data_IF_858082081210
#
_entry.id   IF_858082081210
#
_cell.length_a   1.000
_cell.length_b   1.000
_cell.length_c   1.000
_cell.angle_alpha   90.00
_cell.angle_beta   90.00
_cell.angle_gamma   90.00
#
_symmetry.space_group_name_H-M   'P 1'
#
loop_
_entity.id
_entity.type
_entity.pdbx_description
1 polymer ?
#
# COMPACT_ATOMS: atom_id res chain seq x y z
N UNK A 1 -25.08 -5.02 -17.94
CA UNK A 1 -23.97 -5.44 -17.14
C UNK A 1 -22.59 -4.14 -17.48
N UNK A 2 -22.57 -3.46 -16.27
CA UNK A 2 -21.30 -2.61 -16.45
C UNK A 2 -20.25 -3.36 -15.98
N UNK A 3 -19.48 -4.18 -17.06
CA UNK A 3 -18.12 -4.69 -16.34
C UNK A 3 -17.54 -3.90 -15.70
N UNK A 4 -16.67 -3.97 -14.28
CA UNK A 4 -16.26 -3.41 -13.11
C UNK A 4 -14.75 -3.74 -14.00
N UNK A 5 -14.32 -3.63 -14.87
CA UNK A 5 -12.64 -3.57 -15.35
C UNK A 5 -11.88 -2.66 -14.31
N UNK A 6 -11.23 -2.77 -13.24
CA UNK A 6 -10.08 -2.22 -12.85
C UNK A 6 -9.02 -2.73 -13.36
N UNK A 7 -8.07 -1.42 -13.41
CA UNK A 7 -7.14 -1.45 -14.02
C UNK A 7 -6.13 -2.92 -13.32
N UNK A 8 -5.01 -3.92 -14.29
CA UNK A 8 -4.22 -5.01 -13.41
C UNK A 8 -2.67 -3.65 -13.08
N UNK A 9 -3.14 -3.99 -11.89
CA UNK A 9 -1.49 -3.18 -11.05
C UNK A 9 -0.61 -4.07 -10.14
N UNK A 10 -1.21 -4.96 -10.51
CA UNK A 10 -0.23 -5.83 -9.38
C UNK A 10 1.21 -6.25 -10.44
N UNK A 11 2.19 -6.25 -9.43
CA UNK A 11 3.70 -6.90 -10.23
C UNK A 11 3.65 -7.92 -9.23
N UNK A 12 3.67 -9.26 -10.20
CA UNK A 12 4.24 -10.54 -9.52
C UNK A 12 4.72 -10.94 -10.39
N UNK A 13 5.92 -11.99 -9.97
CA UNK A 13 6.29 -12.72 -10.83
C UNK A 13 6.90 -13.74 -10.22
N UNK A 14 6.51 -15.13 -10.96
CA UNK A 14 6.36 -16.68 -10.25
C UNK A 14 7.85 -17.24 -11.44
N UNK A 15 8.51 -18.08 -10.64
CA UNK A 15 9.28 -18.87 -11.59
C UNK A 15 9.75 -20.00 -10.97
N UNK A 16 9.46 -21.23 -12.15
CA UNK A 16 9.18 -22.45 -11.70
C UNK A 16 8.35 -23.20 -10.67
N UNK A 17 7.62 -22.23 -10.04
CA UNK A 17 6.60 -22.23 -9.44
C UNK A 17 7.24 -22.55 -7.62
N UNK A 18 8.75 -21.97 -7.62
CA UNK A 18 9.52 -22.54 -6.02
C UNK A 18 9.38 -20.72 -5.79
N UNK A 19 9.71 -20.30 -6.71
CA UNK A 19 10.62 -18.74 -6.11
C UNK A 19 9.30 -17.82 -6.49
N UNK A 20 8.44 -16.54 -5.78
CA UNK A 20 7.75 -15.72 -6.31
C UNK A 20 8.36 -14.09 -5.38
N UNK A 21 8.11 -13.34 -6.60
CA UNK A 21 8.40 -11.66 -5.89
C UNK A 21 6.88 -11.00 -6.43
N UNK A 22 6.81 -10.27 -5.14
CA UNK A 22 5.44 -9.22 -5.13
C UNK A 22 6.34 -7.88 -4.78
N UNK A 23 5.57 -6.99 -5.04
CA UNK A 23 6.07 -5.68 -4.56
C UNK A 23 5.40 -4.24 -5.70
N UNK A 24 6.56 -2.95 -5.32
CA UNK A 24 5.94 -2.24 -6.21
C UNK A 24 6.42 -1.37 -7.35
N UNK A 25 7.64 -2.69 -7.84
CA UNK A 25 8.44 -2.20 -8.96
C UNK A 25 8.05 -3.12 -10.11
N UNK A 26 7.45 -2.02 -11.34
CA UNK A 26 7.91 -2.16 -12.38
C UNK A 26 9.00 -1.98 -13.11
N UNK A 27 8.97 -2.84 -14.37
CA UNK A 27 9.94 -3.09 -15.44
C UNK A 27 10.25 -1.98 -15.95
N UNK A 28 11.50 -0.82 -15.47
CA UNK A 28 11.25 0.29 -16.01
C UNK A 28 13.05 1.36 -15.62
N UNK A 29 13.22 1.51 -15.98
CA UNK A 29 14.60 2.27 -15.76
C UNK A 29 14.45 3.41 -14.12
N UNK A 30 13.54 3.84 -14.48
CA UNK A 30 13.69 4.63 -12.94
C UNK A 30 13.02 3.91 -11.75
N UNK A 31 12.79 2.62 -11.93
CA UNK A 31 12.42 1.19 -10.60
C UNK A 31 13.72 0.89 -10.38
N UNK A 32 14.57 0.68 -11.17
CA UNK A 32 15.83 -0.24 -11.25
C UNK A 32 16.92 0.90 -10.76
N UNK A 33 16.98 1.94 -11.11
CA UNK A 33 17.85 2.74 -10.52
C UNK A 33 17.69 4.12 -10.24
N UNK A 34 16.30 4.70 -9.55
CA UNK A 34 16.17 6.31 -9.21
C UNK A 34 15.27 5.75 -8.25
N UNK A 35 14.36 5.16 -8.57
CA UNK A 35 13.11 5.46 -7.38
C UNK A 35 13.68 4.41 -5.91
N UNK A 36 13.23 4.82 -4.72
CA UNK A 36 13.01 3.88 -3.72
C UNK A 36 11.80 3.37 -3.78
N UNK A 37 12.00 1.47 -3.89
CA UNK A 37 11.04 0.67 -3.77
C UNK A 37 11.31 -0.72 -3.28
N UNK A 38 10.21 -1.26 -2.76
CA UNK A 38 10.03 -2.34 -2.53
C UNK A 38 9.48 -3.88 -2.38
N UNK A 39 10.62 -4.42 -2.69
CA UNK A 39 9.57 -5.39 -3.31
C UNK A 39 10.13 -7.07 -2.00
N UNK A 40 9.38 -8.00 -1.90
CA UNK A 40 9.40 -9.22 -1.25
C UNK A 40 9.69 -10.40 -2.61
N UNK A 41 10.76 -11.58 -1.92
CA UNK A 41 11.04 -12.46 -2.54
C UNK A 41 10.29 -13.50 -1.47
N UNK A 42 9.75 -14.84 -2.30
CA UNK A 42 8.85 -15.52 -1.26
C UNK A 42 9.87 -17.10 -1.90
N UNK A 43 9.47 -18.09 -0.96
CA UNK A 43 9.78 -19.36 -1.55
C UNK A 43 8.99 -20.46 -0.78
N UNK A 44 8.87 -21.34 -0.82
CA UNK A 44 7.95 -22.13 -0.36
C UNK A 44 6.46 -22.55 -0.81
N UNK A 45 5.90 -22.90 0.19
CA UNK A 45 4.39 -23.20 -0.25
C UNK A 45 3.40 -21.83 -0.56
N UNK A 46 3.98 -20.25 0.14
CA UNK A 46 2.64 -19.76 -0.31
C UNK A 46 3.23 -18.40 -1.94
N UNK A 47 3.89 -19.34 -2.59
CA UNK A 47 4.39 -18.85 -3.96
C UNK A 47 3.33 -19.62 -4.96
N UNK A 48 2.41 -20.41 -4.54
CA UNK A 48 1.42 -20.57 -5.13
C UNK A 48 0.17 -20.17 -5.32
N UNK A 49 -0.17 -19.00 -4.04
CA UNK A 49 -0.93 -18.05 -3.94
C UNK A 49 -0.70 -16.81 -4.43
N UNK A 50 0.83 -16.57 -5.11
CA UNK A 50 0.98 -15.73 -5.91
C UNK A 50 0.53 -16.04 -7.65
N UNK A 51 0.67 -17.52 -7.50
CA UNK A 51 0.51 -18.00 -9.27
C UNK A 51 -0.46 -17.90 -9.14
N UNK A 52 -2.17 -18.00 -8.30
CA UNK A 52 -3.61 -17.90 -7.81
C UNK A 52 -3.73 -16.78 -8.35
N UNK A 53 -3.17 -15.55 -7.81
CA UNK A 53 -3.21 -14.16 -7.86
C UNK A 53 -3.15 -14.30 -9.71
N UNK A 54 -1.98 -14.80 -10.02
CA UNK A 54 -1.78 -14.29 -11.56
C UNK A 54 -2.94 -15.38 -12.45
N UNK A 55 -3.41 -16.52 -12.06
CA UNK A 55 -3.96 -17.30 -12.94
C UNK A 55 -5.82 -16.46 -12.75
N UNK A 56 -6.16 -16.12 -11.51
CA UNK A 56 -7.47 -15.35 -11.40
C UNK A 56 -7.64 -14.09 -12.40
N UNK A 57 -6.49 -13.39 -12.65
CA UNK A 57 -6.61 -12.09 -13.57
C UNK A 57 -6.65 -12.91 -15.58
N UNK A 58 -5.73 -13.75 -15.35
CA UNK A 58 -5.59 -14.43 -16.69
C UNK A 58 -7.04 -15.13 -16.82
N UNK A 59 -7.71 -15.92 -16.19
CA UNK A 59 -8.70 -16.55 -16.50
C UNK A 59 -9.89 -15.79 -16.47
N UNK A 60 -9.71 -14.44 -15.83
CA UNK A 60 -11.07 -13.20 -16.22
C UNK A 60 -10.75 -12.86 -17.62
N UNK A 61 -10.02 -12.88 -18.50
CA UNK A 61 -9.53 -12.27 -19.35
C UNK A 61 -9.19 -13.10 -20.86
N UNK A 62 -9.22 -14.82 -20.55
CA UNK A 62 -8.69 -15.55 -21.81
C UNK A 62 -10.18 -16.73 -22.07
N UNK A 63 -10.14 -17.04 -23.40
CA UNK A 63 -11.10 -18.14 -22.87
C UNK A 63 -11.09 -19.94 -22.62
N UNK A 64 -11.72 -20.31 -22.45
CA UNK A 64 -12.25 -21.44 -22.23
C UNK A 64 -10.92 -22.43 -22.82
N UNK A 65 -9.91 -23.06 -22.47
CA UNK A 65 -8.98 -24.03 -22.92
C UNK A 65 -7.41 -23.03 -22.92
N UNK A 66 -7.63 -21.96 -22.78
CA UNK A 66 -6.46 -20.81 -22.39
C UNK A 66 -6.52 -20.53 -20.73
N UNK A 67 -7.27 -21.21 -20.06
CA UNK A 67 -7.04 -21.23 -18.52
C UNK A 67 -5.78 -21.62 -18.16
N UNK A 68 -5.03 -20.93 -17.27
CA UNK A 68 -4.13 -21.32 -15.77
C UNK A 68 -4.85 -22.00 -14.82
N UNK A 69 -4.16 -22.59 -14.29
CA UNK A 69 -4.56 -23.81 -12.78
C UNK A 69 -3.02 -23.61 -12.05
N UNK A 70 -2.85 -23.90 -10.93
CA UNK A 70 -2.06 -24.22 -10.09
C UNK A 70 -2.53 -25.34 -9.34
N UNK A 71 -1.63 -26.14 -9.00
CA UNK A 71 -2.05 -27.14 -7.98
C UNK A 71 -1.37 -27.15 -6.73
N UNK A 72 -2.72 -26.92 -5.74
CA UNK A 72 -2.78 -26.52 -4.11
C UNK A 72 -1.28 -27.15 -3.87
N UNK A 73 -0.54 -26.32 -2.97
CA UNK A 73 0.87 -27.36 -2.04
C UNK A 73 0.15 -28.24 -1.42
N UNK A 74 1.22 -29.39 -1.10
CA UNK A 74 1.01 -30.27 0.42
C UNK A 74 0.77 -29.79 1.68
N UNK A 75 1.56 -28.60 1.60
CA UNK A 75 1.73 -27.76 2.91
C UNK A 75 0.93 -26.29 2.89
N UNK A 76 1.05 -26.01 4.26
CA UNK A 76 0.51 -24.13 3.97
C UNK A 76 1.35 -23.88 5.25
N UNK A 77 2.26 -22.50 5.03
CA UNK A 77 2.38 -21.61 6.49
C UNK A 77 1.23 -20.53 6.49
N UNK A 78 0.89 -20.77 7.90
CA UNK A 78 -0.31 -19.79 8.35
C UNK A 78 -0.14 -18.21 8.41
N UNK A 79 1.61 -17.90 8.47
CA UNK A 79 2.37 -17.22 8.81
C UNK A 79 2.21 -15.94 7.70
N UNK A 80 1.75 -16.59 6.38
CA UNK A 80 2.19 -15.79 5.18
C UNK A 80 0.46 -15.98 4.46
N UNK A 81 -0.07 -15.00 3.81
CA UNK A 81 -1.43 -14.73 2.88
C UNK A 81 -0.74 -13.92 1.59
N UNK A 82 -1.53 -14.21 0.82
CA UNK A 82 -1.65 -13.39 -0.64
C UNK A 82 -3.09 -13.05 -0.34
N UNK A 83 -3.09 -11.66 0.01
CA UNK A 83 -4.60 -10.54 -0.75
C UNK A 83 -4.61 -9.99 -2.33
N UNK A 84 -5.30 -10.70 -2.69
CA UNK A 84 -5.74 -10.45 -3.88
C UNK A 84 -7.03 -9.64 -4.81
N UNK A 85 -7.03 -8.69 -4.72
CA UNK A 85 -8.33 -7.62 -5.09
C UNK A 85 -8.86 -8.42 -6.38
N UNK A 86 -10.36 -8.77 -6.15
CA UNK A 86 -11.21 -9.35 -7.58
C UNK A 86 -12.44 -8.37 -8.08
N UNK A 87 -11.76 -7.58 -8.53
CA UNK A 87 -12.81 -6.12 -8.90
C UNK A 87 -13.78 -6.80 -9.41
N UNK A 88 -13.99 -7.76 -10.54
CA UNK A 88 -15.54 -8.42 -10.77
C UNK A 88 -16.20 -9.21 -9.94
N UNK A 89 -15.82 -9.38 -8.76
CA UNK A 89 -16.29 -10.24 -7.68
C UNK A 89 -17.03 -9.20 -6.79
N UNK A 90 -16.43 -7.71 -6.39
CA UNK A 90 -16.53 -6.75 -5.42
C UNK A 90 -15.29 -7.02 -4.11
N UNK A 91 -14.91 -7.97 -4.40
CA UNK A 91 -13.61 -8.54 -3.41
C UNK A 91 -12.73 -7.94 -3.16
N UNK A 92 -12.09 -6.96 -1.94
CA UNK A 92 -11.16 -6.68 -1.29
C UNK A 92 -10.23 -7.04 -0.39
N UNK A 93 -9.45 -7.62 -0.21
CA UNK A 93 -8.92 -7.92 0.84
C UNK A 93 -7.80 -7.79 1.29
N UNK A 94 -7.53 -6.83 0.56
CA UNK A 94 -5.62 -5.74 0.89
C UNK A 94 -6.84 -5.07 1.84
N UNK A 95 -8.08 -3.95 1.41
CA UNK A 95 -8.63 -3.17 2.23
C UNK A 95 -8.91 -3.76 3.54
N UNK A 96 -9.81 -5.06 3.65
CA UNK A 96 -10.03 -5.55 4.69
C UNK A 96 -8.98 -5.89 5.60
N UNK A 97 -7.87 -5.90 5.13
CA UNK A 97 -6.43 -6.51 5.85
C UNK A 97 -5.81 -5.37 6.59
N UNK A 98 -5.62 -4.02 5.92
CA UNK A 98 -5.46 -3.10 6.41
C UNK A 98 -6.51 -2.49 7.67
N UNK A 99 -7.88 -2.37 7.16
CA UNK A 99 -8.76 -1.97 8.31
C UNK A 99 -8.28 -2.51 9.63
N UNK A 100 -8.22 -4.06 9.60
CA UNK A 100 -8.43 -5.40 10.17
C UNK A 100 -7.27 -5.42 11.74
N UNK A 101 -5.75 -4.59 10.72
CA UNK A 101 -4.66 -4.52 11.40
C UNK A 101 -4.67 -3.17 12.27
N UNK A 102 -5.08 -2.34 11.56
CA UNK A 102 -5.14 -0.64 11.89
C UNK A 102 -6.11 -0.81 13.63
N UNK A 103 -7.40 -1.24 13.27
CA UNK A 103 -8.02 -1.23 14.18
C UNK A 103 -7.58 -1.86 15.60
N UNK A 104 -6.73 -2.86 15.29
CA UNK A 104 -6.47 -3.80 15.96
C UNK A 104 -5.13 -3.50 16.51
N UNK A 105 -4.64 -2.40 16.00
CA UNK A 105 -3.03 -1.89 16.77
C UNK A 105 -2.98 -1.12 18.28
N UNK A 106 -2.26 -1.22 18.34
CA UNK A 106 -2.03 -0.81 20.35
C UNK A 106 -0.62 -0.32 20.37
N UNK A 107 0.32 -0.49 19.60
CA UNK A 107 1.57 0.49 19.73
C UNK A 107 2.31 1.31 18.72
N UNK A 108 2.19 0.54 17.56
CA UNK A 108 2.71 1.45 16.56
C UNK A 108 2.11 0.81 15.02
N UNK A 109 1.91 2.13 14.18
CA UNK A 109 1.64 1.59 12.51
C UNK A 109 2.75 2.26 11.97
N UNK A 110 3.57 1.94 10.79
CA UNK A 110 4.27 2.68 9.72
C UNK A 110 3.54 2.11 8.67
N UNK A 111 3.80 3.20 7.74
CA UNK A 111 2.85 3.08 6.51
C UNK A 111 3.90 4.17 4.97
N UNK A 112 4.10 3.09 4.51
CA UNK A 112 4.91 3.63 2.97
C UNK A 112 4.06 3.24 2.34
N UNK A 113 3.76 4.84 1.50
CA UNK A 113 3.11 4.84 0.52
C UNK A 113 3.20 6.03 -0.59
N UNK A 114 3.27 5.81 -2.58
CA UNK A 114 3.37 7.28 -2.92
C UNK A 114 2.26 7.77 -2.83
N UNK A 115 1.56 7.40 -3.09
CA UNK A 115 -0.46 8.42 -3.26
C UNK A 115 -0.66 7.99 -1.75
N UNK A 116 -0.98 8.54 -0.83
CA UNK A 116 -1.90 8.69 0.53
C UNK A 116 -3.32 9.52 0.24
N UNK A 117 -4.24 8.62 -0.75
CA UNK A 117 -5.78 9.38 -0.70
C UNK A 117 -6.61 8.29 -0.37
N UNK A 118 -6.37 7.96 1.26
CA UNK A 118 -7.43 7.03 2.00
C UNK A 118 -9.09 6.98 1.28
N UNK A 119 -9.98 5.74 1.67
CA UNK A 119 -11.26 6.44 1.86
C UNK A 119 -11.69 6.41 3.41
N UNK A 120 -12.70 7.12 3.10
CA UNK A 120 -12.71 7.49 4.73
C UNK A 120 -12.83 6.86 6.04
N UNK A 121 -12.98 5.62 5.82
CA UNK A 121 -12.92 3.92 6.72
C UNK A 121 -11.43 4.18 7.31
N UNK A 122 -10.66 4.34 6.48
CA UNK A 122 -9.10 3.71 6.22
C UNK A 122 -8.79 4.95 7.41
N UNK A 123 -9.15 6.09 6.71
CA UNK A 123 -8.39 7.53 7.35
C UNK A 123 -8.77 7.55 8.80
N UNK A 124 -10.53 7.19 8.77
CA UNK A 124 -11.13 7.34 10.53
C UNK A 124 -10.71 6.35 11.23
N UNK A 125 -9.69 4.86 10.98
CA UNK A 125 -9.19 4.23 11.41
C UNK A 125 -7.91 4.69 12.08
N UNK A 126 -7.27 4.81 11.14
CA UNK A 126 -6.15 5.62 11.22
C UNK A 126 -6.35 6.89 12.66
N UNK A 127 -6.54 7.82 12.22
CA UNK A 127 -7.45 9.25 13.36
C UNK A 127 -7.50 8.32 14.77
N UNK A 128 -8.37 7.40 14.57
CA UNK A 128 -8.88 6.97 15.99
C UNK A 128 -7.50 6.03 16.18
N UNK A 129 -6.76 5.43 15.44
CA UNK A 129 -5.72 5.14 16.12
C UNK A 129 -4.40 5.54 17.00
N UNK A 130 -4.33 6.98 16.70
CA UNK A 130 -3.42 7.92 16.74
C UNK A 130 -3.84 8.17 17.99
N UNK A 131 -5.32 8.69 18.10
CA UNK A 131 -6.51 9.16 19.43
C UNK A 131 -6.14 8.38 20.67
N UNK A 132 -6.06 6.80 20.44
CA UNK A 132 -5.69 5.94 21.20
C UNK A 132 -4.22 5.91 22.44
N UNK A 133 -3.41 6.62 21.34
CA UNK A 133 -1.84 6.77 21.77
C UNK A 133 -0.89 6.03 20.76
N UNK A 134 -1.82 4.98 19.65
CA UNK A 134 -0.64 4.53 18.92
C UNK A 134 0.16 5.30 18.18
N UNK A 135 1.30 5.00 18.37
CA UNK A 135 2.66 5.94 17.41
C UNK A 135 2.17 5.45 15.46
N UNK A 136 1.40 6.42 15.01
CA UNK A 136 1.20 6.31 13.48
C UNK A 136 1.42 7.74 12.92
N UNK A 137 2.77 6.58 11.78
CA UNK A 137 3.60 7.24 11.13
C UNK A 137 3.58 7.19 9.38
N UNK A 138 3.43 7.87 8.69
CA UNK A 138 2.86 8.09 7.49
C UNK A 138 3.94 8.58 6.57
N UNK A 139 4.82 8.11 5.42
CA UNK A 139 5.73 8.33 5.04
C UNK A 139 5.25 8.64 3.11
N UNK A 140 5.28 9.90 2.67
CA UNK A 140 4.89 9.55 1.37
C UNK A 140 6.14 10.35 0.79
N UNK A 141 6.48 10.14 -0.79
CA UNK A 141 7.76 11.31 -1.40
C UNK A 141 6.82 12.52 -1.31
N UNK A 142 8.20 13.41 -1.08
CA UNK A 142 7.36 15.01 -1.13
C UNK A 142 7.34 15.63 -2.62
N UNK A 143 7.53 15.04 -3.32
CA UNK A 143 7.49 15.17 -4.87
C UNK A 143 7.69 13.73 -5.94
N UNK A 144 5.93 13.82 -5.95
CA UNK A 144 5.86 12.40 -6.39
C UNK A 144 5.81 12.79 -8.39
N UNK A 145 5.63 11.49 -9.04
CA UNK A 145 5.06 11.50 -10.42
C UNK A 145 4.41 12.16 -10.92
N UNK A 146 3.07 12.69 -10.15
CA UNK A 146 1.97 13.17 -10.46
C UNK A 146 1.32 13.87 -9.24
N UNK A 147 1.40 15.18 -9.29
CA UNK A 147 0.96 16.59 -8.74
C UNK A 147 0.07 16.49 -8.20
N UNK A 148 -1.07 15.96 -8.90
CA UNK A 148 -2.46 15.79 -8.46
C UNK A 148 -2.75 15.15 -7.43
N UNK A 149 -2.31 14.13 -7.43
CA UNK A 149 -1.90 12.80 -6.54
C UNK A 149 -1.59 13.78 -5.11
N UNK A 150 -0.27 14.37 -5.22
CA UNK A 150 0.36 15.13 -3.82
C UNK A 150 -0.95 16.36 -3.58
N UNK A 151 -1.28 16.96 -4.40
CA UNK A 151 -1.84 18.34 -3.56
C UNK A 151 -3.28 17.25 -3.21
N UNK A 152 -4.05 16.30 -3.30
CA UNK A 152 -4.84 15.20 -2.65
C UNK A 152 -4.97 14.49 -1.66
N UNK A 153 -3.22 14.03 -1.59
CA UNK A 153 -2.90 13.56 -0.26
C UNK A 153 -2.68 14.96 0.74
N UNK A 154 -2.09 15.82 0.38
CA UNK A 154 -1.78 16.99 1.28
C UNK A 154 -2.71 17.33 2.16
N UNK A 155 -4.13 17.38 1.15
CA UNK A 155 -5.70 17.66 1.91
C UNK A 155 -5.63 16.91 3.06
N UNK A 156 -5.46 15.94 3.59
CA UNK A 156 -5.65 15.11 4.50
C UNK A 156 -4.55 15.45 5.56
N UNK A 157 -3.54 15.75 5.43
CA UNK A 157 -2.96 16.28 6.35
C UNK A 157 -2.81 16.98 7.59
N UNK A 158 -3.76 17.72 7.47
CA UNK A 158 -4.22 18.82 8.57
C UNK A 158 -5.06 17.68 10.13
N UNK A 159 -5.75 16.96 9.15
CA UNK A 159 -6.38 16.41 10.09
C UNK A 159 -6.06 15.04 10.68
N UNK A 160 -4.50 14.80 10.40
CA UNK A 160 -3.59 13.76 10.44
C UNK A 160 -3.08 14.15 11.45
N UNK A 161 -2.35 15.39 11.36
CA UNK A 161 -1.57 16.18 12.09
C UNK A 161 -2.20 16.16 13.92
N UNK A 162 -3.34 17.27 13.44
CA UNK A 162 -4.31 17.47 14.74
C UNK A 162 -4.57 16.49 15.37
N UNK A 163 -4.82 15.18 14.62
CA UNK A 163 -4.79 13.48 15.40
C UNK A 163 -3.56 13.38 16.38
N UNK A 164 -2.37 13.57 15.48
CA UNK A 164 -1.10 12.97 16.80
C UNK A 164 -0.32 12.05 15.27
N UNK A 165 -0.70 12.44 14.23
CA UNK A 165 -0.25 11.58 13.35
C UNK A 165 1.06 11.93 12.72
N UNK A 166 1.98 11.77 12.90
CA UNK A 166 3.56 11.54 11.89
C UNK A 166 3.50 11.86 10.46
N UNK A 167 4.17 12.78 9.83
CA UNK A 167 3.88 12.74 8.25
C UNK A 167 5.25 12.85 8.05
N UNK A 168 6.22 11.89 7.16
CA UNK A 168 7.33 11.79 6.84
C UNK A 168 7.19 12.40 5.23
N UNK A 169 7.93 13.30 4.69
CA UNK A 169 7.78 13.72 3.46
C UNK A 169 9.37 12.73 3.09
N UNK A 170 9.61 12.07 1.94
CA UNK A 170 10.84 11.18 1.76
C UNK A 170 11.24 12.28 0.74
N UNK A 171 12.53 12.61 0.83
CA UNK A 171 13.42 12.95 -0.14
C UNK A 171 14.40 13.10 -1.25
N UNK A 172 15.06 12.00 -0.98
CA UNK A 172 16.10 11.16 -1.58
C UNK A 172 16.15 10.70 -2.89
N UNK A 173 14.62 10.62 -3.27
CA UNK A 173 14.36 10.04 -4.74
C UNK A 173 12.42 9.86 -4.22
N UNK A 174 12.02 9.65 -5.44
CA UNK A 174 10.51 9.15 -5.92
C UNK A 174 10.14 7.77 -4.45
N UNK A 175 9.97 7.58 -3.55
CA UNK A 175 9.80 6.41 -2.59
C UNK A 175 8.42 6.03 -3.56
N UNK A 176 8.52 4.89 -3.89
CA UNK A 176 7.28 3.93 -4.53
C UNK A 176 6.75 2.82 -3.56
N UNK A 177 7.82 2.59 -2.66
CA UNK A 177 7.24 1.24 -1.67
C UNK A 177 5.48 1.30 -1.15
N UNK A 178 5.18 0.54 -1.37
CA UNK A 178 3.96 0.17 -0.84
C UNK A 178 3.86 -0.93 0.24
N UNK A 179 3.84 -0.31 1.42
CA UNK A 179 4.49 -1.28 3.09
C UNK A 179 3.25 -0.59 3.95
N UNK A 180 3.35 -1.40 4.71
CA UNK A 180 3.12 -1.19 6.02
C UNK A 180 3.12 -2.20 7.29
N UNK A 181 3.65 -2.00 8.06
CA UNK A 181 3.74 -2.65 9.22
C UNK A 181 3.39 -2.09 10.71
N UNK A 182 2.76 -3.13 11.48
CA UNK A 182 1.81 -2.62 12.92
C UNK A 182 2.30 -4.30 13.98
N UNK A 183 2.61 -2.97 14.98
CA UNK A 183 2.89 -3.90 16.50
C UNK A 183 4.10 -4.45 16.35
N UNK A 184 4.68 -4.20 15.36
CA UNK A 184 6.29 -5.52 15.19
C UNK A 184 5.45 -6.34 15.06
N UNK A 185 4.51 -7.18 14.14
CA UNK A 185 4.24 -8.46 13.87
C UNK A 185 3.79 -8.69 13.03
N UNK A 186 2.82 -7.73 12.15
CA UNK A 186 1.91 -7.94 10.94
C UNK A 186 2.54 -6.95 10.23
N UNK A 187 2.71 -7.48 9.08
CA UNK A 187 3.77 -6.12 7.49
C UNK A 187 3.26 -6.80 6.41
N UNK A 188 2.81 -5.78 5.57
CA UNK A 188 2.52 -6.02 4.49
C UNK A 188 3.34 -5.32 3.29
N UNK A 189 3.12 -6.27 2.29
CA UNK A 189 4.23 -5.66 0.87
C UNK A 189 3.74 -5.69 -0.72
N UNK A 190 3.36 -4.89 -1.11
CA UNK A 190 2.38 -5.05 -2.34
C UNK A 190 2.68 -3.86 -3.26
N UNK A 191 1.83 -4.57 -4.29
CA UNK A 191 1.38 -3.24 -5.18
C UNK A 191 0.18 -1.80 -5.01
N UNK A 192 -0.63 -2.50 -3.80
CA UNK A 192 -1.52 -1.64 -3.76
C UNK A 192 -1.08 -0.20 -2.86
N UNK A 193 -1.49 1.06 -3.40
CA UNK A 193 -1.58 1.96 -2.88
C UNK A 193 -2.32 2.35 -1.35
N UNK A 194 -2.05 3.22 -0.78
CA UNK A 194 -3.09 4.01 0.32
C UNK A 194 -3.82 4.74 -0.26
N UNK A 195 -4.56 3.76 -1.37
CA UNK A 195 -5.64 5.04 -2.03
C UNK A 195 -6.58 4.58 -2.31
N UNK A 196 -7.46 4.95 -2.30
CA UNK A 196 -9.38 4.29 -3.19
C UNK A 196 -9.15 3.64 -4.20
N UNK A 197 -8.29 4.01 -5.11
CA UNK A 197 -8.36 2.95 -6.70
C UNK A 197 -7.82 1.41 -6.65
N UNK A 198 -6.76 1.65 -5.59
CA UNK A 198 -5.79 0.75 -5.15
C UNK A 198 -6.50 -0.25 -4.22
N UNK A 199 -7.64 0.22 -3.67
CA UNK A 199 -7.94 -0.56 -2.25
C UNK A 199 -8.83 -0.85 -3.09
N UNK A 200 -10.10 -0.27 -3.65
CA UNK A 200 -11.72 -0.88 -3.95
C UNK A 200 -11.88 -1.08 -5.43
N UNK A 201 -10.97 -0.60 -6.27
CA UNK A 201 -11.15 -0.64 -7.83
C UNK A 201 -10.12 -1.36 -8.75
N UNK A 202 -9.07 -1.46 -8.34
CA UNK A 202 -7.67 -2.24 -8.87
C UNK A 202 -7.75 -3.89 -8.64
N UNK A 203 -6.72 -4.20 -10.26
CA UNK A 203 -6.50 -5.31 -9.32
C UNK A 203 -5.41 -5.46 -8.91
N UNK A 204 -4.78 -5.60 -7.42
CA UNK A 204 -4.00 -5.75 -6.67
C UNK A 204 -3.41 -6.74 -6.02
N UNK A 205 -2.19 -6.76 -5.38
CA UNK A 205 -1.59 -8.17 -4.92
C UNK A 205 -0.97 -7.96 -3.65
N UNK A 206 -1.02 -7.93 -2.13
CA UNK A 206 -0.42 -7.72 -1.24
C UNK A 206 0.12 -8.81 -0.56
N UNK A 207 1.16 -9.68 -0.32
CA UNK A 207 2.02 -10.38 0.59
C UNK A 207 1.54 -9.60 2.21
N UNK A 208 1.16 -10.43 2.85
CA UNK A 208 0.73 -10.06 4.44
C UNK A 208 1.59 -11.38 5.15
N UNK A 209 2.39 -10.72 6.10
CA UNK A 209 3.12 -11.85 6.93
C UNK A 209 3.01 -11.59 8.49
N UNK A 210 2.46 -12.47 9.04
CA UNK A 210 2.19 -12.20 10.52
C UNK A 210 3.81 -12.77 11.20
N UNK A 211 4.49 -12.55 11.57
CA UNK A 211 6.19 -12.58 11.82
C UNK A 211 6.83 -11.71 12.40
N UNK A 212 7.32 -11.56 13.43
CA UNK A 212 8.15 -10.75 14.19
C UNK A 212 9.49 -10.67 13.78
N UNK A 213 10.28 -11.29 13.11
CA UNK A 213 11.55 -10.90 12.72
C UNK A 213 10.99 -10.33 11.18
N UNK A 214 10.80 -10.84 10.35
CA UNK A 214 10.14 -10.27 9.45
C UNK A 214 9.53 -8.84 9.27
N UNK A 215 8.80 -8.49 10.62
CA UNK A 215 8.28 -7.00 10.98
C UNK A 215 9.44 -6.60 11.49
N UNK A 216 10.38 -7.07 12.04
CA UNK A 216 11.54 -6.04 12.28
C UNK A 216 12.55 -5.17 11.35
N UNK A 217 12.44 -6.65 10.36
CA UNK A 217 13.19 -6.00 9.10
C UNK A 217 12.63 -5.21 8.55
N UNK A 218 11.18 -5.29 8.29
CA UNK A 218 10.77 -3.78 7.69
C UNK A 218 10.46 -2.45 8.36
N UNK A 219 10.27 -2.64 9.99
CA UNK A 219 10.73 -1.69 10.78
C UNK A 219 12.00 -0.51 10.70
N UNK A 220 13.58 -1.36 10.74
CA UNK A 220 14.36 -0.93 10.07
C UNK A 220 14.46 -0.50 8.67
N UNK A 221 13.94 -0.83 7.89
CA UNK A 221 13.89 -0.77 6.44
C UNK A 221 13.49 1.16 6.63
N UNK A 222 11.77 0.95 7.47
CA UNK A 222 11.07 2.23 7.27
C UNK A 222 12.02 3.19 7.99
N UNK A 223 12.84 2.74 9.27
CA UNK A 223 13.89 3.71 9.86
C UNK A 223 15.17 4.37 8.96
N UNK A 224 15.38 3.70 8.38
CA UNK A 224 16.55 3.79 6.77
C UNK A 224 16.08 4.96 6.33
N UNK A 225 14.45 4.64 5.64
CA UNK A 225 14.29 5.60 4.89
C UNK A 225 13.70 7.02 5.46
N UNK A 226 12.88 6.78 6.92
CA UNK A 226 13.09 8.11 7.22
C UNK A 226 14.05 9.27 7.63
N UNK A 227 15.18 8.42 8.15
CA UNK A 227 16.86 9.00 7.75
C UNK A 227 16.71 10.28 7.21
N UNK A 228 16.12 9.88 5.65
CA UNK A 228 15.62 10.60 4.73
C UNK A 228 14.77 11.89 4.24
N UNK A 229 13.89 11.45 5.16
CA UNK A 229 12.34 12.22 4.95
C UNK A 229 12.74 13.44 6.25
N UNK A 230 12.00 14.38 5.84
CA UNK A 230 11.41 15.35 6.63
C UNK A 230 10.15 15.62 7.30
N UNK A 231 10.10 15.67 8.47
CA UNK A 231 8.76 15.45 9.34
C UNK A 231 8.07 17.01 9.36
N UNK A 232 6.63 16.79 8.91
CA UNK A 232 5.87 17.90 8.67
C UNK A 232 5.55 18.25 10.35
N UNK A 233 5.53 19.32 10.55
CA UNK A 233 5.10 19.65 11.87
C UNK A 233 3.82 20.72 11.85
N UNK A 234 3.29 20.62 12.78
CA UNK A 234 1.75 21.58 12.78
C UNK A 234 2.02 23.13 12.59
N UNK A 235 2.89 23.29 13.18
CA UNK A 235 3.16 25.06 12.75
C UNK A 235 3.44 25.43 11.58
N UNK A 236 4.56 24.67 10.65
CA UNK A 236 4.85 24.36 9.38
C UNK A 236 3.88 24.11 8.48
N UNK A 237 3.13 23.68 8.76
CA UNK A 237 1.59 23.10 8.20
C UNK A 237 0.68 24.33 7.91
N UNK A 238 0.45 25.05 9.13
CA UNK A 238 -0.40 25.95 9.48
C UNK A 238 -0.01 27.28 8.38
N UNK A 239 1.06 27.52 8.43
CA UNK A 239 1.94 28.84 7.94
C UNK A 239 2.26 28.67 6.05
N UNK A 240 2.00 27.68 5.58
CA UNK A 240 2.01 27.24 4.02
C UNK A 240 0.87 28.14 3.33
N UNK A 241 1.28 28.43 2.33
CA UNK A 241 0.68 29.39 1.17
C UNK A 241 -0.73 29.70 1.58
N UNK A 242 -1.69 30.33 1.30
CA UNK A 242 -3.35 30.61 0.83
C UNK A 242 -3.62 29.78 0.13
N UNK A 243 -2.55 30.09 -1.15
CA UNK A 243 -3.01 29.70 -2.57
C UNK A 243 -3.06 27.82 -2.50
N UNK A 244 -2.04 27.25 -1.53
CA UNK A 244 -1.61 26.20 -1.52
C UNK A 244 -3.70 25.58 -1.01
N UNK A 245 -4.11 25.83 0.58
CA UNK A 245 -5.19 26.00 0.69
C UNK A 245 -6.17 25.76 -0.23
N UNK A 246 -6.27 26.54 -0.57
CA UNK A 246 -7.25 26.92 -2.40
C UNK A 246 -7.38 25.76 -3.63
N UNK A 247 -5.94 25.30 -3.68
CA UNK A 247 -5.98 24.31 -4.08
C UNK A 247 -5.99 22.88 -3.99
N UNK A 248 -6.00 22.48 -2.81
CA UNK A 248 -6.45 21.60 -1.91
C UNK A 248 -7.92 21.24 -1.48
N UNK A 249 -8.64 22.61 -0.98
CA UNK A 249 -9.90 22.45 -1.13
C UNK A 249 -10.84 22.32 -2.27
N UNK A 250 -9.82 22.75 -3.33
CA UNK A 250 -10.55 22.55 -5.01
C UNK A 250 -10.69 21.11 -5.63
N UNK A 251 -9.51 20.49 -4.69
CA UNK A 251 -9.57 18.99 -4.96
C UNK A 251 -10.40 18.08 -4.48
N UNK A 252 -10.83 18.15 -2.96
CA UNK A 252 -11.71 17.51 -2.44
C UNK A 252 -12.98 17.15 -2.88
N UNK A 253 -13.43 17.34 -4.15
CA UNK A 253 -14.55 16.46 -4.55
C UNK A 253 -14.40 16.00 -6.06
N UNK A 254 -12.72 15.53 -6.03
CA UNK A 254 -12.29 14.93 -7.07
C UNK A 254 -11.43 14.08 -6.43
N UNK A 255 -11.63 13.85 -5.28
CA UNK A 255 -10.60 12.73 -4.57
C UNK A 255 -11.25 11.09 -4.80
N UNK A 256 -12.68 11.21 -4.98
CA UNK A 256 -13.46 10.48 -4.80
C UNK A 256 -13.02 9.33 -6.45
N UNK A 257 -12.57 9.98 -7.38
CA UNK A 257 -12.00 9.79 -8.22
C UNK A 257 -10.40 9.57 -8.84
N UNK A 258 -9.98 9.56 -7.64
CA UNK A 258 -8.48 9.20 -7.09
C UNK A 258 -7.92 8.22 -6.23
#
# INVERSE_FOLDING_TARGET
>A
MVRHSGFNHSKIMVVDDEVGFAGGFNIGDDYARLWRDTHVRERGPAVWALGQSISIKWNAHHRAGEQMSWRPPDTWDPRITVAANQPPLLVYPIRLSYLDAIQRAQHRILINTPYFIPDQQVLEALLHAARRGVDVQVMVPEDSNHIVADWASRGFFGKMLEAGITILLYRASMIHAKTATVDGIWSTVGSANVDRLSLGFNYESNVVVVDRDFAARMEEIFALDAQRAVRIDTPRWEDRHGLARVVEALLVPLRPLL
#
